data_IF_393439385953
#
_entry.id   IF_393439385953
#
_cell.length_a   1.000
_cell.length_b   1.000
_cell.length_c   1.000
_cell.angle_alpha   90.00
_cell.angle_beta   90.00
_cell.angle_gamma   90.00
#
_symmetry.space_group_name_H-M   'P 1'
#
loop_
_entity.id
_entity.type
_entity.pdbx_description
1 polymer ?
#
# COMPACT_ATOMS: atom_id res chain seq x y z
N UNK A 1 -1.32 12.96 -9.64
CA UNK A 1 -1.68 12.03 -10.97
C UNK A 1 -1.15 10.91 -11.45
N UNK A 2 -1.61 10.03 -11.47
CA UNK A 2 -0.95 8.27 -11.56
C UNK A 2 -1.91 8.03 -13.42
N UNK A 3 -0.75 7.75 -14.09
CA UNK A 3 -0.77 7.07 -15.30
C UNK A 3 -0.34 6.06 -15.75
N UNK A 4 -0.82 4.79 -15.98
CA UNK A 4 -0.34 3.72 -16.77
C UNK A 4 -0.27 3.35 -18.07
N UNK A 5 0.75 3.21 -18.95
CA UNK A 5 0.83 3.04 -20.32
C UNK A 5 1.10 2.03 -21.05
N UNK A 6 0.18 1.17 -21.39
CA UNK A 6 0.66 -0.30 -22.14
C UNK A 6 0.86 -1.55 -21.35
N UNK A 7 0.26 -1.43 -19.95
CA UNK A 7 0.87 -2.05 -18.58
C UNK A 7 0.85 -3.43 -19.33
N UNK A 8 1.57 -4.63 -19.25
CA UNK A 8 1.47 -5.63 -19.10
C UNK A 8 2.35 -6.59 -18.63
N UNK A 9 1.45 -7.68 -18.05
CA UNK A 9 2.29 -8.75 -17.24
C UNK A 9 2.24 -10.13 -17.22
N UNK A 10 2.66 -10.99 -17.32
CA UNK A 10 2.88 -12.17 -17.31
C UNK A 10 3.11 -13.37 -16.22
N UNK A 11 2.07 -14.03 -15.92
CA UNK A 11 3.06 -15.17 -15.05
C UNK A 11 2.56 -16.60 -15.60
N UNK A 12 4.10 -17.65 -15.24
CA UNK A 12 3.54 -19.05 -15.48
C UNK A 12 2.78 -19.17 -16.94
N UNK A 13 3.17 -17.99 -18.12
CA UNK A 13 2.97 -18.80 -19.15
C UNK A 13 1.74 -18.21 -19.61
N UNK A 14 0.64 -17.41 -18.40
CA UNK A 14 -0.43 -16.92 -18.91
C UNK A 14 -0.57 -14.98 -18.66
N UNK A 15 -0.93 -14.59 -19.73
CA UNK A 15 -1.38 -13.08 -19.82
C UNK A 15 -2.40 -12.55 -18.44
N UNK A 16 -1.83 -12.18 -17.75
CA UNK A 16 -2.73 -11.20 -16.55
C UNK A 16 -2.82 -9.51 -16.55
N UNK A 17 -1.86 -9.19 -17.26
CA UNK A 17 -2.54 -7.83 -17.77
C UNK A 17 -2.02 -7.59 -18.92
N UNK A 18 -3.01 -7.00 -20.03
CA UNK A 18 -2.63 -6.83 -21.46
C UNK A 18 -2.86 -5.64 -22.21
N UNK A 19 -1.90 -4.77 -21.73
CA UNK A 19 -1.86 -3.07 -22.48
C UNK A 19 -2.99 -2.24 -21.74
N UNK A 20 -3.06 -2.40 -20.30
CA UNK A 20 -3.71 -1.57 -19.24
C UNK A 20 -3.15 -0.20 -19.79
N UNK A 21 -4.57 0.60 -20.09
CA UNK A 21 -4.08 2.35 -20.05
C UNK A 21 -4.98 2.68 -19.19
N UNK A 22 -4.54 3.38 -17.80
CA UNK A 22 -5.17 4.49 -17.20
C UNK A 22 -4.75 5.25 -16.40
N UNK A 23 -5.49 6.42 -16.01
CA UNK A 23 -5.29 7.87 -16.08
C UNK A 23 -6.53 7.94 -14.84
N UNK A 24 -5.34 8.41 -13.69
CA UNK A 24 -6.40 8.37 -12.35
C UNK A 24 -5.54 10.03 -11.94
N UNK A 25 -6.57 11.29 -12.10
CA UNK A 25 -6.33 12.39 -11.83
C UNK A 25 -5.89 12.87 -10.04
N UNK A 26 -5.56 13.97 -9.84
CA UNK A 26 -5.18 14.13 -8.24
C UNK A 26 -6.86 14.15 -7.70
N UNK A 27 -6.54 14.07 -6.25
CA UNK A 27 -7.63 13.98 -5.78
C UNK A 27 -8.70 12.60 -6.34
N UNK A 28 -8.75 12.11 -6.88
CA UNK A 28 -9.86 11.51 -7.33
C UNK A 28 -10.17 9.94 -6.62
N UNK A 29 -10.83 9.52 -6.35
CA UNK A 29 -11.81 7.69 -5.84
C UNK A 29 -12.03 7.22 -7.36
N UNK A 30 -10.97 6.09 -7.21
CA UNK A 30 -11.40 5.32 -8.15
C UNK A 30 -11.46 3.98 -8.05
N UNK A 31 -12.45 3.07 -8.38
CA UNK A 31 -12.39 1.92 -8.64
C UNK A 31 -12.67 1.13 -9.06
N UNK A 32 -11.42 -0.03 -8.82
CA UNK A 32 -11.56 -1.28 -10.08
C UNK A 32 -12.02 -2.59 -9.65
N UNK A 33 -13.14 -2.63 -10.71
CA UNK A 33 -13.68 -4.25 -11.10
C UNK A 33 -13.57 -5.15 -11.74
N UNK A 34 -14.03 -5.85 -11.71
CA UNK A 34 -13.99 -7.45 -12.67
C UNK A 34 -13.72 -8.78 -11.31
N UNK A 35 -14.03 -9.58 -12.39
CA UNK A 35 -14.19 -10.70 -11.63
C UNK A 35 -12.82 -11.20 -11.20
N UNK A 36 -13.08 -12.44 -10.21
CA UNK A 36 -11.92 -12.94 -9.72
C UNK A 36 -10.52 -13.77 -10.51
N UNK A 37 -9.54 -12.91 -10.21
CA UNK A 37 -8.71 -13.86 -11.18
C UNK A 37 -8.17 -12.55 -12.93
N UNK A 38 -9.04 -11.87 -12.38
CA UNK A 38 -8.74 -10.38 -13.72
C UNK A 38 -7.54 -9.39 -13.74
N UNK A 39 -6.46 -9.94 -12.51
CA UNK A 39 -5.61 -9.21 -12.45
C UNK A 39 -5.73 -7.98 -11.28
N UNK A 40 -6.74 -7.27 -10.62
CA UNK A 40 -6.96 -5.91 -10.11
C UNK A 40 -5.79 -6.03 -8.69
N UNK A 41 -5.58 -6.79 -8.05
CA UNK A 41 -4.55 -7.19 -7.08
C UNK A 41 -3.09 -6.62 -7.87
N UNK A 42 -2.85 -7.45 -8.94
CA UNK A 42 -1.68 -7.64 -9.19
C UNK A 42 -1.37 -5.94 -9.94
N UNK A 43 -2.63 -5.67 -10.61
CA UNK A 43 -2.29 -4.21 -10.95
C UNK A 43 -1.74 -3.33 -10.26
N UNK A 44 -2.56 -3.18 -8.53
CA UNK A 44 -1.91 -2.65 -7.65
C UNK A 44 -0.95 -3.00 -6.90
N UNK A 45 -0.22 -3.63 -6.74
CA UNK A 45 1.21 -4.45 -6.64
C UNK A 45 1.81 -3.75 -7.68
N UNK A 46 1.71 -3.76 -8.44
CA UNK A 46 2.45 -3.27 -9.83
C UNK A 46 2.67 -1.64 -9.54
N UNK A 47 1.49 -1.26 -9.38
CA UNK A 47 1.51 0.20 -9.40
C UNK A 47 2.42 0.80 -7.65
N UNK A 48 2.34 -0.31 -7.15
CA UNK A 48 3.28 -0.07 -5.74
C UNK A 48 5.02 -0.86 -5.97
N UNK A 49 5.25 -0.79 -6.79
CA UNK A 49 6.15 -2.17 -7.54
C UNK A 49 6.58 -2.96 -6.54
N UNK A 50 5.81 -3.88 -5.83
CA UNK A 50 5.88 -5.13 -5.31
C UNK A 50 5.87 -6.33 -6.47
N UNK A 51 5.46 -6.26 -7.56
CA UNK A 51 5.31 -6.75 -8.76
C UNK A 51 6.17 -5.62 -9.65
N UNK A 52 6.86 -6.67 -10.91
CA UNK A 52 7.64 -5.40 -11.68
C UNK A 52 6.63 -5.98 -13.24
N UNK A 53 6.42 -5.02 -13.74
CA UNK A 53 5.60 -4.96 -15.48
C UNK A 53 6.62 -5.85 -16.10
N UNK A 54 6.17 -6.55 -17.58
CA UNK A 54 6.70 -6.76 -18.26
C UNK A 54 7.05 -5.87 -19.22
N UNK A 55 6.06 -4.98 -20.00
CA UNK A 55 6.20 -3.93 -20.21
C UNK A 55 5.05 -2.83 -20.15
N UNK A 56 5.35 -1.55 -20.90
CA UNK A 56 4.54 0.10 -20.35
C UNK A 56 5.57 0.84 -19.16
N UNK A 57 4.66 1.35 -18.92
CA UNK A 57 5.04 2.59 -18.46
C UNK A 57 4.10 3.20 -17.04
N UNK A 58 4.92 3.60 -16.03
CA UNK A 58 4.05 4.15 -15.04
C UNK A 58 4.20 5.72 -15.11
N UNK A 59 3.85 6.42 -14.66
CA UNK A 59 3.70 7.76 -14.61
C UNK A 59 3.16 8.50 -13.49
N UNK A 60 4.33 9.07 -12.64
CA UNK A 60 3.49 9.44 -10.91
C UNK A 60 4.04 11.01 -11.10
N UNK A 61 2.73 12.26 -11.22
CA UNK A 61 3.02 13.09 -12.07
C UNK A 61 3.85 13.93 -12.25
N UNK A 62 3.48 13.23 -13.38
CA UNK A 62 4.49 13.42 -14.90
C UNK A 62 6.09 12.26 -14.91
N UNK A 63 6.75 12.13 -13.89
CA UNK A 63 7.96 11.61 -13.60
C UNK A 63 7.87 9.77 -13.79
N UNK A 64 8.43 9.06 -14.75
CA UNK A 64 8.56 7.76 -14.62
C UNK A 64 9.06 7.42 -13.64
N UNK A 65 7.69 6.08 -13.27
CA UNK A 65 7.95 5.80 -11.57
C UNK A 65 8.15 3.99 -12.69
N UNK A 66 8.59 3.46 -13.41
CA UNK A 66 8.23 2.28 -13.82
C UNK A 66 9.65 1.24 -13.25
N UNK A 67 10.80 2.00 -13.03
CA UNK A 67 11.23 1.17 -12.51
C UNK A 67 12.06 1.37 -10.84
N UNK A 68 11.70 2.29 -10.13
CA UNK A 68 11.78 2.59 -9.13
C UNK A 68 11.36 1.63 -8.06
N UNK A 69 12.10 1.35 -7.32
CA UNK A 69 11.55 0.29 -5.98
C UNK A 69 10.99 0.83 -5.33
N UNK A 70 10.20 -0.14 -4.25
CA UNK A 70 8.92 -0.15 -3.34
C UNK A 70 9.29 1.27 -2.43
N UNK A 71 10.74 1.15 -2.21
CA UNK A 71 10.70 2.17 -1.17
C UNK A 71 10.62 3.65 -1.94
N UNK A 72 11.37 3.85 -3.11
CA UNK A 72 11.51 5.75 -4.03
C UNK A 72 9.89 5.47 -3.88
N UNK A 73 9.21 4.68 -4.29
CA UNK A 73 7.51 4.71 -4.56
C UNK A 73 6.68 5.55 -3.44
N UNK A 74 7.42 4.36 -2.25
CA UNK A 74 6.61 5.32 -0.61
C UNK A 74 7.23 6.39 -0.42
N UNK A 75 8.52 6.79 -0.60
CA UNK A 75 9.19 7.49 -0.49
C UNK A 75 8.15 9.26 -1.37
N UNK A 76 7.66 8.81 -2.49
CA UNK A 76 6.96 9.53 -3.79
C UNK A 76 5.27 9.65 -3.07
N UNK A 77 5.03 8.98 -1.74
CA UNK A 77 3.57 9.34 -1.37
C UNK A 77 2.80 8.31 -2.00
N UNK A 78 3.40 7.26 -2.62
CA UNK A 78 2.18 6.04 -2.70
C UNK A 78 2.15 4.90 -1.42
N UNK A 79 1.42 4.72 -1.45
CA UNK A 79 1.15 3.97 -0.18
C UNK A 79 -0.05 2.50 -0.76
N UNK A 80 0.34 0.99 -0.28
CA UNK A 80 -0.67 -0.21 -0.31
C UNK A 80 -1.01 -0.22 1.11
N UNK A 81 -2.00 -0.79 0.94
CA UNK A 81 -2.90 -1.68 2.29
C UNK A 81 -3.20 -3.04 1.74
N UNK A 82 -2.53 -4.00 2.11
CA UNK A 82 -2.93 -5.37 1.98
C UNK A 82 -4.01 -6.12 2.16
N UNK A 83 -5.08 -7.08 1.83
CA UNK A 83 -6.00 -7.27 1.34
C UNK A 83 -5.85 -8.21 2.86
N UNK A 84 -5.07 -8.56 3.24
CA UNK A 84 -5.21 -9.42 4.55
C UNK A 84 -3.47 -8.52 5.24
N UNK A 85 -3.67 -8.07 6.80
CA UNK A 85 -3.10 -7.10 7.34
C UNK A 85 -1.90 -8.16 7.83
N UNK A 86 -0.64 -7.55 7.42
CA UNK A 86 0.75 -8.20 7.80
C UNK A 86 0.75 -8.31 9.61
N UNK A 87 1.42 -9.23 10.00
CA UNK A 87 1.64 -9.49 11.40
C UNK A 87 3.31 -9.83 11.60
N UNK A 88 3.72 -8.80 12.73
CA UNK A 88 5.25 -8.50 13.00
C UNK A 88 5.30 -9.00 14.47
N UNK A 89 5.82 -10.26 14.59
CA UNK A 89 5.75 -11.28 16.05
C UNK A 89 6.98 -9.60 16.86
N UNK A 90 6.64 -9.93 17.86
CA UNK A 90 7.69 -8.81 18.76
C UNK A 90 7.79 -7.40 18.70
N UNK A 91 6.82 -6.91 17.87
CA UNK A 91 6.82 -5.24 17.46
C UNK A 91 5.40 -4.67 17.65
N UNK A 92 5.63 -3.71 18.32
CA UNK A 92 3.90 -2.93 18.99
C UNK A 92 3.95 -2.38 17.99
N UNK A 93 2.60 -1.89 18.13
CA UNK A 93 1.98 -0.57 17.39
C UNK A 93 2.54 0.75 17.65
N UNK A 94 3.43 1.04 18.80
CA UNK A 94 3.84 2.25 18.54
C UNK A 94 5.57 2.02 17.94
N UNK A 95 6.02 0.94 18.00
CA UNK A 95 7.09 0.62 16.85
C UNK A 95 6.88 0.72 15.82
N UNK A 96 5.96 0.26 15.52
CA UNK A 96 5.48 -0.09 13.96
C UNK A 96 4.98 1.11 13.10
N UNK A 97 4.88 2.61 13.98
CA UNK A 97 3.95 3.55 13.95
C UNK A 97 5.46 4.70 13.77
N UNK A 98 6.36 4.10 14.76
CA UNK A 98 8.09 4.86 14.78
C UNK A 98 9.01 4.81 13.63
N UNK A 99 8.56 2.99 13.00
CA UNK A 99 9.58 2.88 11.74
C UNK A 99 8.85 2.77 10.03
N UNK A 100 7.50 3.35 11.17
CA UNK A 100 7.13 3.91 9.41
C UNK A 100 7.15 5.24 8.90
N UNK A 101 7.51 6.34 10.13
CA UNK A 101 7.84 7.74 10.08
C UNK A 101 8.44 7.99 9.59
N UNK A 102 8.66 9.10 8.92
CA UNK A 102 10.08 10.11 8.57
C UNK A 102 10.61 11.17 9.50
N UNK A 103 9.63 10.66 10.30
CA UNK A 103 9.92 11.95 11.35
C UNK A 103 9.62 11.18 12.91
N UNK A 104 10.27 12.29 13.66
CA UNK A 104 10.03 11.44 15.36
C UNK A 104 8.84 11.04 15.77
N UNK A 105 8.81 10.36 15.82
CA UNK A 105 6.75 9.92 16.81
C UNK A 105 7.14 9.52 17.89
N UNK A 106 6.91 11.05 19.15
CA UNK A 106 6.58 10.43 20.17
C UNK A 106 5.51 9.95 20.86
N UNK A 107 4.97 9.43 21.88
CA UNK A 107 3.79 8.97 22.26
C UNK A 107 2.62 9.69 22.36
N UNK A 108 2.83 10.96 22.29
CA UNK A 108 1.79 11.58 22.17
C UNK A 108 1.31 12.35 20.57
N UNK A 109 1.64 12.35 19.83
CA UNK A 109 1.61 12.41 18.14
C UNK A 109 0.97 10.50 17.51
N UNK A 110 1.86 9.44 18.50
CA UNK A 110 1.11 8.33 18.16
C UNK A 110 -0.09 8.52 18.77
N UNK A 111 -0.42 8.44 19.98
CA UNK A 111 -2.18 8.74 20.22
C UNK A 111 -2.73 9.26 19.58
N UNK A 112 -2.24 10.67 19.03
CA UNK A 112 -3.30 11.37 17.85
C UNK A 112 -3.81 10.33 16.70
N UNK A 113 -2.39 9.70 16.30
CA UNK A 113 -2.90 8.56 14.66
C UNK A 113 -4.02 7.46 15.07
N UNK A 114 -3.83 7.17 15.98
CA UNK A 114 -4.87 5.87 16.30
C UNK A 114 -5.88 6.41 17.16
N UNK A 115 -6.18 8.04 17.43
CA UNK A 115 -7.51 8.28 17.50
C UNK A 115 -8.33 8.50 16.50
N UNK A 116 -7.78 9.05 15.49
CA UNK A 116 -8.25 9.00 14.39
C UNK A 116 -9.06 7.89 13.38
N UNK A 117 -8.20 6.70 13.83
CA UNK A 117 -8.71 5.33 13.28
C UNK A 117 -9.38 4.99 14.31
N UNK A 118 -10.17 5.55 15.41
CA UNK A 118 -11.27 4.84 16.13
C UNK A 118 -10.33 4.01 17.58
N UNK A 119 -8.82 3.96 17.62
CA UNK A 119 -8.41 3.34 18.46
C UNK A 119 -7.99 3.97 19.53
N UNK A 120 -8.39 2.97 21.05
CA UNK A 120 -7.95 3.83 22.35
C UNK A 120 -6.28 3.80 22.74
N UNK A 121 -5.50 5.16 22.19
CA UNK A 121 -3.93 4.67 22.42
C UNK A 121 -3.73 4.20 23.59
N UNK A 122 -3.70 4.37 24.91
CA UNK A 122 -3.53 3.95 26.14
C UNK A 122 -3.70 2.45 25.96
N UNK A 123 -4.56 1.72 25.55
CA UNK A 123 -4.55 0.04 25.26
C UNK A 123 -4.07 -0.20 24.08
N UNK A 124 -3.44 0.21 22.84
CA UNK A 124 -3.61 -0.04 21.85
C UNK A 124 -1.76 0.20 21.27
N UNK A 125 -0.78 0.86 21.77
CA UNK A 125 0.26 1.50 21.77
C UNK A 125 1.51 0.45 22.18
N UNK A 126 0.70 -0.45 22.97
CA UNK A 126 2.24 -1.64 24.11
C UNK A 126 1.58 -2.52 23.25
N UNK A 127 0.25 -3.20 22.48
CA UNK A 127 0.28 -4.47 22.08
C UNK A 127 1.02 -4.64 21.29
N UNK A 128 1.51 -5.87 20.77
CA UNK A 128 1.87 -6.62 19.67
C UNK A 128 1.35 -6.30 17.90
N UNK A 129 1.65 -6.13 16.85
CA UNK A 129 0.97 -6.38 16.05
C UNK A 129 1.15 -7.82 15.57
N UNK A 130 0.00 -8.52 16.23
CA UNK A 130 0.00 -9.81 16.49
C UNK A 130 -1.38 -11.06 16.10
N UNK A 131 -1.23 -11.71 16.74
CA UNK A 131 -2.98 -12.22 16.31
C UNK A 131 -3.61 -11.96 17.72
N UNK A 132 -3.20 -11.32 18.55
CA UNK A 132 -4.05 -10.50 19.39
C UNK A 132 -5.26 -9.91 18.97
N UNK A 133 -5.12 -9.03 18.19
CA UNK A 133 -5.47 -8.27 17.35
C UNK A 133 -6.50 -8.78 16.49
N UNK A 134 -8.04 -8.27 16.97
CA UNK A 134 -9.12 -9.31 15.26
C UNK A 134 -9.05 -8.65 14.42
N UNK A 135 -9.09 -8.70 12.85
CA UNK A 135 -9.18 -8.63 11.91
C UNK A 135 -8.95 -7.02 11.65
N UNK A 136 -10.13 -6.43 12.41
CA UNK A 136 -10.47 -5.12 12.45
C UNK A 136 -10.03 -3.82 12.74
N UNK A 137 -9.43 -4.00 14.42
CA UNK A 137 -7.84 -3.88 14.34
C UNK A 137 -6.72 -3.28 13.72
N UNK A 138 -6.51 -4.71 13.14
CA UNK A 138 -5.27 -5.25 12.64
C UNK A 138 -5.23 -4.25 10.84
N UNK A 139 -6.66 -3.82 10.71
CA UNK A 139 -6.69 -2.96 9.14
C UNK A 139 -6.85 -1.37 9.79
N UNK A 140 -6.95 -0.88 10.74
CA UNK A 140 -6.90 -0.32 11.15
C UNK A 140 -5.77 0.40 11.49
N UNK A 141 -4.67 0.12 11.97
CA UNK A 141 -3.16 -0.15 12.76
C UNK A 141 -2.21 0.33 10.94
#
# INVERSE_FOLDING_TARGET
>A
MLELIDITFEREGKKILKGINLKIDTNKFVVITGPNGSGKSTLAKIIMGIEKQDSGKILYNGVDISNLSINERANLGISFAFQQPVRFKGITIYDLLRLSSKEEINKKKACQILSKVGLCAEEYLTREVSSSLSGGELKRV
#
